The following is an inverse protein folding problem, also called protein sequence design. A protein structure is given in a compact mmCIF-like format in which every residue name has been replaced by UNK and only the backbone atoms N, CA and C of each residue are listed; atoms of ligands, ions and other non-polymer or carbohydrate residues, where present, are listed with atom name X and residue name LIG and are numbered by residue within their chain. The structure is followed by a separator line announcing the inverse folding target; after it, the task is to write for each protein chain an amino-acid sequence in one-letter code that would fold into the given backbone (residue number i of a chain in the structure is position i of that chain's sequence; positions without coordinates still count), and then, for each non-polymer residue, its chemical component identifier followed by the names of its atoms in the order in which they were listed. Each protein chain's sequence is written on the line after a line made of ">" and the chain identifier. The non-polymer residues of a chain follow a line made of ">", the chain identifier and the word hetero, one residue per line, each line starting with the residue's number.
data_IF_809630967340
#
_entry.id   IF_809630967340
#
_cell.length_a   1.000
_cell.length_b   1.000
_cell.length_c   1.000
_cell.angle_alpha   90.00
_cell.angle_beta   90.00
_cell.angle_gamma   90.00
#
_symmetry.space_group_name_H-M   'P 1'
#
loop_
_entity.id
_entity.type
_entity.pdbx_description
1 polymer ?
#
# COMPACT_ATOMS: atom_id res chain seq x y z
N UNK A 1 -5.52 23.61 -2.53
CA UNK A 1 -5.56 21.93 -2.60
C UNK A 1 -6.85 21.19 -2.29
N UNK A 2 -7.02 20.59 -3.09
CA UNK A 2 -8.45 19.46 -2.62
C UNK A 2 -7.69 18.41 -1.44
N UNK A 3 -8.66 17.95 -0.39
CA UNK A 3 -7.87 16.77 0.25
C UNK A 3 -7.83 16.20 -0.65
N UNK A 4 -8.36 15.40 -1.39
CA UNK A 4 -8.50 14.12 -2.18
C UNK A 4 -6.98 14.08 -2.82
N UNK A 5 -6.15 15.08 -3.30
CA UNK A 5 -4.95 15.40 -3.95
C UNK A 5 -3.82 15.27 -2.66
N UNK A 6 -4.18 16.11 -2.09
CA UNK A 6 -3.21 15.59 -0.34
C UNK A 6 -3.04 14.28 -0.23
N UNK A 7 -4.17 13.50 0.52
CA UNK A 7 -4.55 12.08 0.55
C UNK A 7 -3.45 11.58 -0.32
N UNK A 8 -3.54 11.57 -1.76
CA UNK A 8 -3.10 10.93 -3.42
C UNK A 8 -1.39 10.99 -3.36
N UNK A 9 -1.04 12.16 -2.41
CA UNK A 9 0.68 12.71 -2.34
C UNK A 9 0.72 11.95 -1.00
N UNK A 10 0.02 11.73 -0.44
CA UNK A 10 0.43 10.90 1.18
C UNK A 10 0.84 9.64 0.74
N UNK A 11 -0.20 9.05 -0.01
CA UNK A 11 -0.05 7.88 -0.91
C UNK A 11 1.16 7.50 -1.56
N UNK A 12 0.89 8.60 -2.35
CA UNK A 12 1.82 8.15 -3.18
C UNK A 12 3.45 8.64 -2.57
N UNK A 13 3.89 9.22 -2.09
CA UNK A 13 5.18 8.69 -0.95
C UNK A 13 5.61 7.55 -0.42
N UNK A 14 4.52 6.73 -0.38
CA UNK A 14 4.34 5.51 0.60
C UNK A 14 4.95 4.33 -0.32
N UNK A 15 4.51 4.76 -2.05
CA UNK A 15 4.65 3.42 -3.25
C UNK A 15 6.16 2.97 -3.13
N UNK A 16 7.39 3.97 -3.06
CA UNK A 16 8.59 3.77 -3.28
C UNK A 16 8.71 2.22 -2.38
N UNK A 17 8.46 2.29 -0.95
CA UNK A 17 8.84 1.23 -0.34
C UNK A 17 8.66 -0.33 -0.75
N UNK A 18 7.57 -0.68 -1.29
CA UNK A 18 7.08 -2.12 -1.69
C UNK A 18 7.59 -2.16 -2.98
N UNK A 19 7.75 -0.99 -3.97
CA UNK A 19 8.50 -1.58 -5.08
C UNK A 19 9.90 -1.81 -4.52
N UNK A 20 10.33 -1.24 -3.49
CA UNK A 20 11.61 -1.60 -3.08
C UNK A 20 12.29 -2.82 -2.72
N UNK A 21 11.09 -3.14 -2.25
CA UNK A 21 10.75 -4.51 -1.88
C UNK A 21 10.64 -5.93 -2.68
N UNK A 22 10.13 -5.22 -3.68
CA UNK A 22 9.28 -5.68 -5.11
C UNK A 22 10.80 -6.53 -5.76
N UNK A 23 11.39 -5.70 -6.02
CA UNK A 23 12.91 -4.88 -7.28
C UNK A 23 14.35 -5.89 -6.69
N UNK A 24 14.21 -6.08 -4.97
CA UNK A 24 15.44 -5.79 -4.42
C UNK A 24 15.29 -7.54 -3.55
N UNK A 25 15.49 -8.52 -3.89
CA UNK A 25 15.74 -10.05 -3.44
C UNK A 25 15.73 -10.29 -1.80
N UNK A 26 17.02 -9.56 -1.21
CA UNK A 26 16.96 -8.76 -0.34
C UNK A 26 16.95 -8.23 1.01
N UNK A 27 15.80 -7.70 -0.06
CA UNK A 27 14.77 -7.06 1.61
C UNK A 27 14.01 -7.92 2.14
N UNK A 28 14.59 -8.16 3.58
CA UNK A 28 13.70 -9.32 4.22
C UNK A 28 12.19 -8.47 4.73
N UNK A 29 11.08 -9.07 4.40
CA UNK A 29 9.76 -8.06 4.83
C UNK A 29 8.92 -9.53 5.33
N UNK A 30 8.68 -9.44 6.77
CA UNK A 30 8.25 -10.64 7.52
C UNK A 30 6.60 -10.95 6.90
N UNK A 31 5.88 -11.89 6.89
CA UNK A 31 4.61 -11.87 6.23
C UNK A 31 3.25 -11.12 7.05
N UNK A 32 3.66 -11.45 8.47
CA UNK A 32 3.01 -10.77 9.35
C UNK A 32 2.98 -9.44 9.73
N UNK A 33 3.91 -8.37 9.28
CA UNK A 33 3.81 -7.39 9.15
C UNK A 33 3.45 -6.47 7.59
N UNK A 34 3.70 -7.20 6.31
CA UNK A 34 2.79 -7.24 5.40
C UNK A 34 1.56 -7.05 4.93
N UNK A 35 0.92 -8.24 6.00
CA UNK A 35 -0.40 -8.70 5.90
C UNK A 35 -1.11 -7.38 6.56
N UNK A 36 -0.70 -7.14 8.14
CA UNK A 36 -1.19 -6.16 8.78
C UNK A 36 -1.34 -5.24 7.75
N UNK A 37 0.05 -4.69 6.87
CA UNK A 37 -0.10 -3.47 6.35
C UNK A 37 -1.38 -3.53 5.58
N UNK A 38 -1.79 -4.65 4.62
CA UNK A 38 -2.91 -4.99 3.60
C UNK A 38 -3.87 -4.64 3.99
N UNK A 39 -4.08 -5.01 5.51
CA UNK A 39 -5.51 -5.37 5.75
C UNK A 39 -5.75 -3.87 5.84
N UNK A 40 -5.02 -2.81 6.96
CA UNK A 40 -4.90 -2.05 7.32
C UNK A 40 -5.30 -1.08 6.13
N UNK A 41 -4.29 -0.97 5.22
CA UNK A 41 -4.62 0.05 3.70
C UNK A 41 -6.07 -0.19 2.89
N UNK A 42 -6.59 -1.54 3.08
CA UNK A 42 -7.73 -1.85 2.83
C UNK A 42 -8.77 -1.09 3.16
N UNK A 43 -9.04 -0.95 4.32
CA UNK A 43 -9.67 -0.36 5.04
C UNK A 43 -9.72 1.49 4.93
N UNK A 44 -8.40 1.61 4.64
CA UNK A 44 -8.50 2.99 4.54
C UNK A 44 -8.73 3.36 3.20
N UNK A 45 -8.40 2.42 2.00
CA UNK A 45 -9.29 2.80 0.84
C UNK A 45 -10.47 2.82 0.36
N UNK A 46 -11.41 1.55 1.76
CA UNK A 46 -12.43 1.55 1.30
C UNK A 46 -13.49 3.08 1.94
N UNK A 47 -12.63 3.44 2.79
CA UNK A 47 -13.17 4.50 3.54
C UNK A 47 -13.05 5.63 2.85
N UNK A 48 -11.76 5.88 2.35
CA UNK A 48 -11.40 6.81 1.09
C UNK A 48 -12.74 7.08 -0.27
N UNK A 49 -12.67 5.81 -0.56
CA UNK A 49 -13.64 5.99 -1.24
C UNK A 49 -15.07 6.30 -0.72
N UNK A 50 -15.02 5.86 0.17
CA UNK A 50 -16.66 6.38 0.75
C UNK A 50 -16.75 7.65 1.30
N UNK A 51 -16.11 8.63 1.52
CA UNK A 51 -15.68 10.05 1.46
C UNK A 51 -15.96 10.56 0.24
N UNK A 52 -15.67 10.06 -0.89
CA UNK A 52 -15.62 10.64 -2.31
C UNK A 52 -14.85 10.98 -2.31
N UNK A 53 -13.60 10.76 -1.94
CA UNK A 53 -12.00 10.85 -2.55
C UNK A 53 -11.50 9.92 -3.37
N UNK A 54 -12.03 10.00 -4.68
CA UNK A 54 -11.42 8.91 -5.69
C UNK A 54 -10.26 8.93 -5.95
N UNK A 55 -9.50 10.04 -5.93
CA UNK A 55 -7.89 10.10 -6.66
C UNK A 55 -7.18 9.30 -5.19
N UNK A 56 -7.40 9.85 -4.18
CA UNK A 56 -6.70 9.20 -2.91
C UNK A 56 -7.07 7.52 -2.78
N UNK A 57 -8.33 7.30 -2.95
CA UNK A 57 -9.20 5.96 -3.30
C UNK A 57 -8.51 4.84 -4.25
N UNK A 58 -7.92 5.41 -5.30
CA UNK A 58 -7.32 4.93 -6.47
C UNK A 58 -6.29 4.54 -5.76
N UNK A 59 -5.28 5.95 -5.36
CA UNK A 59 -3.60 5.70 -4.97
C UNK A 59 -3.35 4.65 -3.59
N UNK A 60 -4.50 4.93 -2.84
CA UNK A 60 -3.97 4.00 -1.69
C UNK A 60 -4.45 2.36 -2.33
N UNK A 61 -5.68 2.30 -3.13
CA UNK A 61 -5.52 0.73 -3.58
C UNK A 61 -4.40 0.12 -4.55
N UNK A 62 -3.72 0.99 -5.10
CA UNK A 62 -2.31 0.36 -5.57
C UNK A 62 -1.51 0.56 -4.93
N UNK A 63 -1.37 0.57 -3.56
CA UNK A 63 -0.72 0.98 -2.28
C UNK A 63 -0.92 -0.76 -1.78
N UNK A 64 -2.32 -1.05 -1.64
CA UNK A 64 -2.82 -2.30 -0.93
C UNK A 64 -2.44 -3.54 -2.16
N UNK A 65 -2.56 -3.05 -3.43
CA UNK A 65 -2.04 -4.10 -4.33
C UNK A 65 -0.14 -4.20 -4.17
N UNK A 66 0.43 -3.10 -4.43
CA UNK A 66 1.74 -3.64 -3.90
C UNK A 66 1.78 -4.35 -3.06
N UNK A 67 1.83 -4.12 -1.89
CA UNK A 67 2.41 -4.92 -0.54
C UNK A 67 1.17 -6.04 -0.80
N UNK A 68 -0.25 -6.29 -0.92
CA UNK A 68 0.21 -7.72 -1.40
C UNK A 68 0.88 -8.58 -2.16
N UNK A 69 1.48 -7.51 -3.49
CA UNK A 69 2.47 -8.69 -4.04
C UNK A 69 3.66 -9.12 -3.01
N UNK A 70 4.35 -7.71 -2.29
CA UNK A 70 5.39 -8.05 -1.69
C UNK A 70 4.80 -9.26 -0.26
N UNK A 71 3.56 -9.66 0.20
CA UNK A 71 3.22 -10.46 1.03
C UNK A 71 2.87 -11.80 0.19
N UNK A 72 2.70 -12.03 -0.70
CA UNK A 72 2.47 -13.26 -1.52
C UNK A 72 4.01 -13.24 -2.13
N UNK A 73 4.74 -12.68 -2.58
CA UNK A 73 6.77 -13.32 -2.90
C UNK A 73 7.37 -12.91 -2.62
N UNK A 74 7.41 -12.00 -1.04
CA UNK A 74 8.64 -11.73 -0.42
C UNK A 74 8.11 -12.24 0.99
N UNK A 75 7.33 -12.61 1.46
CA UNK A 75 6.56 -12.75 3.15
C UNK A 75 6.94 -14.14 3.53
N UNK A 76 7.64 -15.02 2.54
CA UNK A 76 8.36 -16.25 2.86
C UNK A 76 9.71 -16.88 2.94
N UNK A 77 10.54 -16.08 3.65
CA UNK A 77 12.08 -16.76 3.63
C UNK A 77 12.37 -16.68 4.82
N UNK A 78 11.58 -17.96 6.08
CA UNK A 78 12.70 -18.47 6.94
C UNK A 78 13.14 -20.10 6.05
#
# INVERSE_FOLDING_TARGET
>A
MSWDFLMAISQGILVPAPLIALVNARTYVPRWSSGTVVIGLTGVTVAVFGLGAVFGGVVAGLEVALWGLVFAFRGGRK
#
